data_IF_633030889621
#
_entry.id   IF_633030889621
#
_cell.length_a   1.000
_cell.length_b   1.000
_cell.length_c   1.000
_cell.angle_alpha   90.00
_cell.angle_beta   90.00
_cell.angle_gamma   90.00
#
_symmetry.space_group_name_H-M   'P 1'
#
loop_
_entity.id
_entity.type
_entity.pdbx_description
1 polymer ?
#
# COMPACT_ATOMS: atom_id res chain seq x y z
N UNK A 1 13.92 14.19 -12.01
CA UNK A 1 12.61 13.86 -12.46
C UNK A 1 12.17 12.43 -12.96
N UNK A 2 13.17 11.65 -13.25
CA UNK A 2 13.20 10.22 -13.78
C UNK A 2 12.19 9.06 -12.37
N UNK A 3 13.07 9.58 -11.22
CA UNK A 3 12.67 8.61 -10.08
C UNK A 3 11.41 8.91 -9.77
N UNK A 4 10.89 10.00 -9.79
CA UNK A 4 9.53 10.99 -9.46
C UNK A 4 8.35 10.24 -10.21
N UNK A 5 9.02 9.80 -11.54
CA UNK A 5 7.91 9.61 -12.45
C UNK A 5 7.69 8.24 -12.85
N UNK A 6 8.68 7.32 -12.45
CA UNK A 6 8.49 5.97 -12.07
C UNK A 6 7.57 5.70 -10.89
N UNK A 7 7.94 6.24 -9.71
CA UNK A 7 7.49 6.03 -8.29
C UNK A 7 5.63 6.63 -8.29
N UNK A 8 5.23 7.64 -9.59
CA UNK A 8 4.60 8.32 -9.65
C UNK A 8 3.63 7.33 -10.33
N UNK A 9 3.92 7.18 -11.75
CA UNK A 9 3.56 5.84 -12.19
C UNK A 9 3.06 4.78 -11.55
N UNK A 10 3.82 3.83 -10.66
CA UNK A 10 4.03 2.87 -9.66
C UNK A 10 2.47 3.13 -8.90
N UNK A 11 2.81 4.38 -8.43
CA UNK A 11 1.47 4.77 -7.28
C UNK A 11 -0.16 5.15 -8.00
N UNK A 12 -0.36 5.51 -9.16
CA UNK A 12 -1.42 5.56 -10.20
C UNK A 12 -2.07 4.29 -10.14
N UNK A 13 -0.90 3.21 -10.59
CA UNK A 13 -1.03 1.87 -10.91
C UNK A 13 -2.03 1.52 -9.79
N UNK A 14 -1.16 1.40 -8.49
CA UNK A 14 -1.22 0.82 -7.20
C UNK A 14 -2.97 1.67 -6.58
N UNK A 15 -3.20 3.14 -6.78
CA UNK A 15 -4.21 2.95 -5.67
C UNK A 15 -5.36 3.07 -6.48
N UNK A 16 -5.63 2.55 -7.61
CA UNK A 16 -7.25 2.55 -7.86
C UNK A 16 -7.47 0.59 -7.63
N UNK A 17 -6.49 -0.10 -7.65
CA UNK A 17 -6.42 -1.08 -7.03
C UNK A 17 -6.76 -1.38 -6.01
N UNK A 18 -6.65 -0.76 -4.63
CA UNK A 18 -6.59 -0.86 -3.50
C UNK A 18 -8.15 -0.15 -3.18
N UNK A 19 -8.68 1.15 -4.21
CA UNK A 19 -9.99 1.32 -3.81
C UNK A 19 -10.76 0.86 -4.40
N UNK A 20 -10.87 0.12 -5.55
CA UNK A 20 -11.79 -0.94 -6.19
C UNK A 20 -11.66 -2.52 -5.16
N UNK A 21 -10.70 -2.20 -4.97
CA UNK A 21 -11.11 -3.82 -3.94
C UNK A 21 -11.96 -3.71 -2.76
N UNK A 22 -11.71 -2.35 -2.15
CA UNK A 22 -12.58 -2.21 -1.12
C UNK A 22 -14.16 -2.54 -1.33
N UNK A 23 -14.47 -2.10 -2.79
CA UNK A 23 -15.94 -2.40 -3.03
C UNK A 23 -16.41 -3.83 -3.06
N UNK A 24 -15.66 -4.55 -3.01
CA UNK A 24 -15.91 -6.60 -2.82
C UNK A 24 -14.58 -7.35 -2.07
N UNK A 25 -14.45 -6.48 -0.28
CA UNK A 25 -13.82 -6.71 0.12
C UNK A 25 -14.23 -6.16 1.17
N UNK A 26 -14.15 -6.34 2.60
CA UNK A 26 -14.20 -5.83 4.03
C UNK A 26 -12.75 -4.85 3.97
N UNK A 27 -12.19 -3.48 4.67
CA UNK A 27 -11.16 -3.12 4.97
C UNK A 27 -10.28 -3.60 5.72
N UNK A 28 -10.90 -4.81 6.94
CA UNK A 28 -9.94 -5.25 7.60
C UNK A 28 -8.99 -6.60 6.94
N UNK A 29 -10.24 -7.23 6.22
CA UNK A 29 -9.43 -8.20 5.41
C UNK A 29 -8.50 -7.68 4.33
N UNK A 30 -9.21 -6.64 3.47
CA UNK A 30 -8.16 -5.46 2.42
C UNK A 30 -6.26 -5.39 3.13
N UNK A 31 -6.91 -4.68 4.50
CA UNK A 31 -5.51 -4.33 5.29
C UNK A 31 -4.70 -5.82 5.84
N UNK A 32 -5.27 -6.67 5.71
CA UNK A 32 -4.32 -7.75 5.73
C UNK A 32 -3.80 -8.29 4.52
N UNK A 33 -4.46 -8.57 3.65
CA UNK A 33 -4.31 -9.59 2.03
C UNK A 33 -2.99 -8.31 1.47
N UNK A 34 -3.41 -7.15 1.19
CA UNK A 34 -2.52 -5.88 1.46
C UNK A 34 -1.04 -5.91 2.00
N UNK A 35 -1.18 -6.26 3.36
CA UNK A 35 0.23 -6.38 4.27
C UNK A 35 1.04 -7.68 3.24
N UNK A 36 0.86 -8.41 2.80
CA UNK A 36 1.53 -9.97 1.46
C UNK A 36 2.43 -8.47 0.82
N UNK A 37 2.48 -7.54 0.98
CA UNK A 37 3.94 -6.95 0.23
C UNK A 37 5.17 -7.35 0.97
N UNK A 38 5.15 -7.02 2.56
CA UNK A 38 6.13 -7.52 3.65
C UNK A 38 7.04 -9.09 3.18
N UNK A 39 6.02 -9.70 2.42
CA UNK A 39 6.59 -11.19 1.87
C UNK A 39 7.60 -10.42 0.32
N UNK A 40 6.43 -9.99 -0.68
CA UNK A 40 7.02 -9.74 -1.91
C UNK A 40 8.24 -8.82 -2.10
N UNK A 41 8.33 -8.14 -1.59
CA UNK A 41 9.54 -6.94 -1.09
C UNK A 41 11.14 -7.07 -1.08
N UNK A 42 11.00 -8.34 -0.17
CA UNK A 42 12.29 -8.77 -0.21
C UNK A 42 13.07 -9.62 -1.51
N UNK A 43 11.90 -10.38 -2.06
CA UNK A 43 12.34 -11.19 -3.26
C UNK A 43 12.31 -10.30 -4.38
N UNK A 44 11.78 -9.26 -4.65
CA UNK A 44 11.83 -8.26 -5.45
C UNK A 44 12.98 -7.18 -5.47
N UNK A 45 13.39 -7.09 -4.40
CA UNK A 45 14.31 -6.12 -3.52
C UNK A 45 16.17 -7.26 -4.52
N UNK A 46 15.78 -8.57 -3.94
CA UNK A 46 16.83 -9.72 -4.39
C UNK A 46 16.75 -9.52 -5.78
N UNK A 47 15.78 -9.83 -6.31
CA UNK A 47 16.13 -9.67 -7.95
C UNK A 47 16.40 -8.67 -8.60
N UNK A 48 15.91 -7.39 -8.34
CA UNK A 48 16.56 -6.38 -8.50
C UNK A 48 18.14 -5.70 -8.43
N UNK A 49 18.42 -6.13 -7.27
CA UNK A 49 19.37 -5.32 -6.31
C UNK A 49 20.57 -6.46 -6.47
N UNK A 50 20.46 -7.92 -6.92
CA UNK A 50 21.00 -9.41 -6.82
C UNK A 50 21.61 -9.56 -5.61
N UNK A 51 20.96 -9.03 -4.23
CA UNK A 51 21.29 -9.36 -2.77
C UNK A 51 20.42 -10.05 -2.01
N UNK A 52 20.81 -11.15 -1.53
CA UNK A 52 20.07 -12.24 -0.83
C UNK A 52 19.62 -11.48 -0.09
N UNK A 53 18.37 -11.86 0.29
CA UNK A 53 17.95 -11.47 1.71
C UNK A 53 18.20 -12.02 2.80
N UNK A 54 18.51 -11.84 4.36
CA UNK A 54 18.50 -12.19 5.43
C UNK A 54 17.43 -13.64 5.51
N UNK A 55 18.09 -14.64 6.08
CA UNK A 55 17.05 -15.86 6.31
C UNK A 55 16.09 -15.09 7.19
N UNK A 56 15.72 -14.38 8.41
CA UNK A 56 15.14 -13.38 8.63
C UNK A 56 13.79 -13.21 8.36
N UNK A 57 14.06 -12.63 7.10
CA UNK A 57 13.13 -12.02 5.91
C UNK A 57 12.02 -13.32 5.50
N UNK A 58 12.67 -14.45 5.65
CA UNK A 58 12.36 -15.74 5.10
C UNK A 58 11.27 -16.40 6.14
N UNK A 59 12.04 -16.08 7.32
CA UNK A 59 10.76 -16.83 8.62
C UNK A 59 10.10 -15.43 8.94
N UNK A 60 10.16 -14.03 8.39
CA UNK A 60 8.73 -13.03 8.75
C UNK A 60 8.11 -13.48 7.66
N UNK A 61 8.50 -13.29 6.19
CA UNK A 61 7.56 -13.83 5.21
C UNK A 61 6.54 -15.22 5.69
N UNK A 62 6.99 -16.14 5.90
CA UNK A 62 5.96 -17.38 6.86
C UNK A 62 5.58 -17.12 7.65
N UNK A 63 5.80 -16.34 8.73
CA UNK A 63 4.62 -15.77 9.69
C UNK A 63 3.61 -15.28 9.16
N UNK A 64 4.27 -14.12 8.19
CA UNK A 64 2.64 -13.49 7.30
C UNK A 64 2.32 -14.68 6.43
N UNK A 65 2.20 -15.26 5.83
CA UNK A 65 1.38 -16.26 5.09
C UNK A 65 0.76 -17.26 5.82
N UNK A 66 1.28 -17.29 7.16
CA UNK A 66 0.45 -18.51 8.24
C UNK A 66 -0.76 -17.23 8.34
N UNK A 67 -0.30 -15.95 8.50
CA UNK A 67 -1.49 -15.08 9.57
C UNK A 67 -2.27 -14.62 8.13
N UNK A 68 -2.52 -14.44 7.39
CA UNK A 68 -2.71 -14.08 6.09
C UNK A 68 -3.84 -15.68 5.62
N UNK A 69 -3.58 -16.87 5.98
CA UNK A 69 -3.90 -18.34 5.58
C UNK A 69 -4.96 -17.62 6.82
N UNK A 70 -4.73 -17.65 8.15
CA UNK A 70 -6.03 -17.83 8.98
C UNK A 70 -6.72 -16.70 9.26
N UNK A 71 -6.97 -15.99 8.01
CA UNK A 71 -7.86 -14.97 8.28
C UNK A 71 -8.37 -15.30 7.10
N UNK A 72 -7.76 -15.80 5.72
CA UNK A 72 -8.42 -16.08 4.84
C UNK A 72 -9.37 -17.30 4.49
N UNK A 73 -9.04 -17.86 5.44
CA UNK A 73 -9.69 -19.57 6.21
C UNK A 73 -11.18 -19.35 6.97
N UNK A 74 -11.20 -18.12 7.12
CA UNK A 74 -12.48 -18.03 8.03
C UNK A 74 -13.96 -18.02 7.13
N UNK A 75 -13.71 -17.80 6.02
CA UNK A 75 -14.49 -18.01 5.10
C UNK A 75 -14.78 -18.90 3.82
N UNK A 76 -15.85 -18.59 2.99
CA UNK A 76 -15.41 -19.98 1.62
C UNK A 76 -14.07 -19.75 1.03
N UNK A 77 -13.52 -20.90 0.48
CA UNK A 77 -12.04 -20.88 0.02
C UNK A 77 -11.94 -20.40 -1.62
N UNK A 78 -13.07 -19.57 -1.57
CA UNK A 78 -13.53 -18.51 -3.17
C UNK A 78 -12.47 -17.29 -3.19
N UNK A 79 -11.36 -17.26 -3.84
CA UNK A 79 -11.02 -16.24 -4.04
C UNK A 79 -11.94 -15.56 -4.32
N UNK A 80 -12.09 -14.12 -3.61
CA UNK A 80 -12.93 -13.01 -4.70
C UNK A 80 -11.87 -12.03 -4.84
N UNK A 81 -12.94 -11.51 -6.34
CA UNK A 81 -12.04 -10.20 -6.97
C UNK A 81 -11.68 -8.88 -6.06
N UNK A 82 -11.85 -8.95 -4.47
CA UNK A 82 -11.40 -7.81 -4.18
C UNK A 82 -10.21 -8.53 -3.66
N UNK A 83 -10.23 -9.99 -3.15
CA UNK A 83 -8.91 -10.50 -2.47
C UNK A 83 -7.54 -9.95 -3.83
N UNK A 84 -7.55 -10.80 -5.02
CA UNK A 84 -7.34 -10.64 -6.28
C UNK A 84 -7.11 -8.96 -6.01
N UNK A 85 -7.36 -8.39 -6.57
CA UNK A 85 -6.94 -7.03 -6.69
C UNK A 85 -6.26 -6.33 -5.69
N UNK A 86 -6.49 -6.77 -4.23
CA UNK A 86 -5.71 -7.02 -3.16
C UNK A 86 -3.97 -7.16 -3.19
N UNK A 87 -4.07 -8.46 -3.90
CA UNK A 87 -2.70 -8.79 -4.03
C UNK A 87 -2.06 -8.20 -5.26
N UNK A 88 -2.47 -7.96 -6.14
CA UNK A 88 -2.18 -7.42 -7.26
C UNK A 88 -2.20 -6.13 -6.81
N UNK A 89 -2.29 -5.20 -5.60
CA UNK A 89 -2.01 -3.71 -5.15
C UNK A 89 -0.16 -3.89 -4.46
N UNK A 90 -0.48 -5.41 -3.61
CA UNK A 90 0.07 -5.73 -2.51
C UNK A 90 1.30 -6.08 -3.35
N UNK A 91 1.75 -6.34 -4.80
CA UNK A 91 2.24 -6.62 -5.50
C UNK A 91 3.52 -5.45 -6.46
N UNK A 92 2.58 -4.47 -6.66
CA UNK A 92 2.61 -3.22 -7.30
C UNK A 92 2.99 -2.19 -6.64
N UNK A 93 2.61 -2.53 -4.88
CA UNK A 93 3.00 -1.73 -4.51
C UNK A 93 4.67 -1.97 -3.86
N UNK A 94 4.56 -3.22 -3.92
CA UNK A 94 6.22 -3.93 -3.52
C UNK A 94 6.80 -3.06 -4.34
N UNK A 95 6.89 -2.76 -5.70
CA UNK A 95 8.05 -2.12 -6.60
C UNK A 95 7.89 -0.86 -6.50
N UNK A 96 6.91 -0.38 -5.87
CA UNK A 96 7.25 1.30 -5.06
C UNK A 96 8.20 1.15 -4.10
N UNK A 97 7.79 0.08 -3.40
CA UNK A 97 8.99 0.27 -2.34
C UNK A 97 10.05 0.27 -2.43
N UNK A 98 10.69 -0.71 -3.36
CA UNK A 98 12.13 -0.89 -3.85
C UNK A 98 12.18 -0.19 -4.68
N UNK A 99 11.41 0.49 -5.62
CA UNK A 99 12.21 1.68 -6.40
C UNK A 99 12.35 2.93 -5.48
N UNK A 100 11.45 3.00 -4.65
CA UNK A 100 11.76 4.03 -3.20
C UNK A 100 13.05 4.17 -2.88
N UNK A 101 13.37 2.82 -2.54
CA UNK A 101 14.70 2.77 -1.38
C UNK A 101 16.04 2.98 -2.38
N UNK A 102 15.82 2.45 -3.65
CA UNK A 102 17.12 2.64 -4.58
C UNK A 102 16.87 4.13 -4.93
N UNK A 103 16.31 4.92 -5.25
CA UNK A 103 16.41 6.14 -5.32
C UNK A 103 15.93 7.22 -4.48
N UNK A 104 15.88 7.28 -3.47
CA UNK A 104 16.01 7.81 -2.11
C UNK A 104 17.16 8.51 -1.48
N UNK A 105 18.28 6.66 -1.99
CA UNK A 105 19.58 7.48 -1.88
C UNK A 105 20.21 7.99 -2.46
N UNK A 106 19.73 7.99 -3.31
CA UNK A 106 20.49 8.65 -4.96
C UNK A 106 19.91 10.10 -5.17
N UNK A 107 18.52 10.67 -4.82
CA UNK A 107 17.87 12.02 -4.92
C UNK A 107 17.37 12.90 -3.59
N UNK A 108 17.34 13.66 -3.43
CA UNK A 108 16.54 15.01 -2.56
C UNK A 108 15.19 13.68 -2.68
N UNK A 109 14.64 13.47 -1.10
CA UNK A 109 13.01 12.50 -1.47
C UNK A 109 12.46 13.66 -1.76
N UNK A 110 12.44 14.78 -1.03
CA UNK A 110 11.36 15.71 -1.16
C UNK A 110 11.33 15.98 -2.78
N UNK A 111 12.44 16.26 -3.54
CA UNK A 111 11.97 16.93 -5.18
C UNK A 111 11.52 15.06 -5.97
N UNK A 112 11.90 14.00 -5.40
CA UNK A 112 10.89 12.72 -5.78
C UNK A 112 9.51 12.82 -5.60
N UNK A 113 9.80 12.91 -4.19
CA UNK A 113 7.97 13.01 -3.85
C UNK A 113 7.23 13.89 -4.56
N UNK A 114 7.91 15.26 -4.85
CA UNK A 114 7.05 16.31 -5.85
C UNK A 114 6.77 15.61 -6.96
N UNK A 115 7.59 15.26 -7.66
CA UNK A 115 7.76 14.83 -9.59
C UNK A 115 6.91 13.37 -9.22
N UNK A 116 6.82 12.42 -8.07
CA UNK A 116 5.77 11.26 -7.76
C UNK A 116 4.55 11.86 -7.59
N UNK A 117 4.15 12.95 -7.13
CA UNK A 117 2.52 13.24 -7.09
C UNK A 117 2.22 14.05 -8.45
N UNK A 118 3.10 14.71 -8.81
CA UNK A 118 2.82 15.51 -10.16
C UNK A 118 2.16 14.65 -11.03
N UNK A 119 3.14 13.55 -11.36
CA UNK A 119 3.47 12.27 -11.92
C UNK A 119 1.60 11.44 -11.85
N UNK A 120 1.53 11.15 -10.71
CA UNK A 120 0.33 10.48 -10.56
C UNK A 120 -1.02 11.17 -10.34
N UNK A 121 -0.97 12.48 -9.79
CA UNK A 121 -1.83 12.90 -10.16
C UNK A 121 -2.33 13.89 -11.50
N UNK A 122 -1.24 14.16 -12.45
CA UNK A 122 -1.43 13.85 -14.04
C UNK A 122 -1.78 12.91 -14.93
N UNK A 123 -1.75 11.43 -14.28
CA UNK A 123 -1.76 10.35 -14.68
C UNK A 123 -3.87 10.71 -14.59
N UNK A 124 -4.28 10.81 -13.22
CA UNK A 124 -5.33 10.77 -12.40
C UNK A 124 -6.41 11.83 -13.07
N UNK A 125 -5.75 12.54 -13.72
CA UNK A 125 -6.27 13.80 -14.15
C UNK A 125 -6.77 13.22 -16.02
N UNK A 126 -5.89 13.25 -16.10
CA UNK A 126 -6.05 12.01 -17.71
C UNK A 126 -7.43 11.30 -17.84
N UNK A 127 -6.95 10.63 -16.59
CA UNK A 127 -7.98 8.94 -16.70
C UNK A 127 -9.24 9.68 -16.43
N UNK A 128 -9.69 11.11 -15.75
CA UNK A 128 -10.66 11.63 -15.12
C UNK A 128 -11.57 12.09 -16.75
N UNK A 129 -10.51 12.86 -17.01
CA UNK A 129 -10.94 12.93 -18.58
C UNK A 129 -11.46 12.25 -19.70
N UNK A 130 -10.80 11.14 -19.62
CA UNK A 130 -10.78 10.42 -20.48
C UNK A 130 -12.31 9.35 -20.35
N UNK A 131 -12.60 9.42 -18.87
CA UNK A 131 -13.52 8.47 -18.27
C UNK A 131 -14.34 9.28 -18.49
N UNK A 132 -14.88 11.01 -18.72
CA UNK A 132 -15.35 11.99 -18.35
C UNK A 132 -16.70 11.78 -17.09
N UNK A 133 -15.85 11.52 -16.25
CA UNK A 133 -16.06 11.59 -14.74
C UNK A 133 -15.87 12.73 -14.23
N UNK A 134 -16.85 13.70 -13.91
CA UNK A 134 -16.56 14.88 -13.89
C UNK A 134 -17.47 15.10 -12.72
N UNK A 135 -16.56 15.55 -11.58
CA UNK A 135 -17.81 15.45 -10.09
C UNK A 135 -18.48 16.52 -10.07
N UNK A 136 -19.70 16.49 -10.22
CA UNK A 136 -21.19 17.15 -10.30
C UNK A 136 -21.15 17.77 -9.03
N UNK A 137 -21.11 17.67 -7.72
CA UNK A 137 -21.13 18.17 -6.70
C UNK A 137 -20.41 17.66 -5.36
N UNK A 138 -19.93 18.16 -4.91
CA UNK A 138 -19.77 17.40 -3.53
C UNK A 138 -19.92 18.26 -2.34
N UNK A 139 -20.58 17.39 -1.22
CA UNK A 139 -20.89 18.04 0.28
C UNK A 139 -19.43 18.49 0.92
N UNK A 140 -19.59 19.84 1.24
CA UNK A 140 -18.73 20.24 2.24
C UNK A 140 -18.00 18.90 2.83
N UNK A 141 -18.16 18.34 3.27
CA UNK A 141 -17.88 16.93 4.48
C UNK A 141 -17.13 15.57 3.27
N UNK A 142 -17.88 16.07 2.37
CA UNK A 142 -16.77 14.72 1.62
C UNK A 142 -15.24 16.02 0.68
N UNK A 143 -15.15 17.23 0.57
CA UNK A 143 -14.60 18.12 0.20
C UNK A 143 -13.27 18.07 1.25
N UNK A 144 -13.80 18.16 2.55
CA UNK A 144 -13.33 17.89 3.47
C UNK A 144 -12.21 16.84 3.96
N UNK A 145 -13.29 15.87 3.80
CA UNK A 145 -12.16 14.37 3.54
C UNK A 145 -11.41 14.07 2.84
N UNK A 146 -11.49 14.72 1.21
CA UNK A 146 -10.91 14.52 0.49
C UNK A 146 -9.48 15.37 0.42
N UNK A 147 -9.53 16.71 1.28
CA UNK A 147 -8.40 17.45 1.30
C UNK A 147 -7.77 16.86 2.54
N UNK A 148 -8.02 15.61 3.59
CA UNK A 148 -6.89 15.32 4.30
C UNK A 148 -6.88 14.12 4.25
N UNK A 149 -7.13 13.09 2.91
CA UNK A 149 -6.10 12.24 2.40
C UNK A 149 -5.83 12.77 1.64
N UNK A 150 -5.72 13.63 0.37
CA UNK A 150 -4.71 14.14 0.08
C UNK A 150 -3.42 14.47 0.96
N UNK A 151 -3.90 15.74 1.63
CA UNK A 151 -2.42 16.24 2.65
C UNK A 151 -1.99 15.23 3.39
N UNK A 152 -2.91 14.83 4.07
CA UNK A 152 -1.76 13.83 5.80
C UNK A 152 -1.65 12.73 5.12
N UNK A 153 -2.80 11.87 4.05
CA UNK A 153 -2.28 10.49 3.65
C UNK A 153 -1.70 10.41 2.44
N UNK A 154 -1.58 11.01 1.33
CA UNK A 154 -0.95 11.00 0.35
C UNK A 154 0.22 12.01 0.26
N UNK A 155 -0.09 13.24 0.75
CA UNK A 155 1.36 14.14 0.74
C UNK A 155 2.27 13.93 1.47
N UNK A 156 1.40 13.67 3.44
CA UNK A 156 2.19 13.63 4.34
C UNK A 156 3.22 12.36 4.34
N UNK A 157 2.08 11.24 4.32
CA UNK A 157 2.42 9.52 4.87
C UNK A 157 3.95 9.21 3.60
N UNK A 158 3.38 9.40 2.42
CA UNK A 158 4.65 9.20 0.94
C UNK A 158 5.26 9.91 1.45
N UNK A 159 5.45 10.89 1.49
CA UNK A 159 6.79 12.17 1.64
C UNK A 159 8.11 11.64 3.03
N UNK A 160 6.93 11.50 3.44
CA UNK A 160 7.58 10.82 5.24
C UNK A 160 8.46 9.28 4.92
N UNK A 161 7.53 8.24 4.32
CA UNK A 161 8.24 7.30 3.57
C UNK A 161 9.59 7.79 2.44
N UNK A 162 9.47 8.16 2.20
CA UNK A 162 10.42 8.19 0.91
C UNK A 162 11.47 8.81 1.75
N UNK A 163 11.24 9.69 2.94
CA UNK A 163 12.54 10.00 3.63
C UNK A 163 13.39 9.33 4.67
N UNK A 164 12.45 8.56 5.16
CA UNK A 164 12.85 7.13 6.00
C UNK A 164 13.40 6.35 4.93
N UNK A 165 12.85 6.11 4.10
CA UNK A 165 13.66 4.77 3.03
C UNK A 165 14.51 5.29 2.59
N UNK A 166 15.08 6.60 2.79
CA UNK A 166 16.61 6.99 2.97
C UNK A 166 17.85 6.35 3.44
N UNK A 167 17.58 6.05 4.92
CA UNK A 167 17.94 5.56 6.17
C UNK A 167 18.01 4.29 6.32
N UNK A 168 17.14 3.25 5.49
CA UNK A 168 16.40 1.95 5.97
C UNK A 168 16.49 1.25 4.67
N UNK A 169 16.56 0.37 4.69
CA UNK A 169 16.79 -1.19 3.99
C UNK A 169 15.21 -1.37 3.18
N UNK A 170 14.99 -1.74 2.22
CA UNK A 170 13.59 -1.89 1.85
C UNK A 170 12.77 -3.03 2.52
N UNK A 171 13.26 -4.10 2.82
CA UNK A 171 12.93 -4.85 3.89
C UNK A 171 12.37 -4.42 5.33
N UNK A 172 12.98 -3.71 5.35
CA UNK A 172 13.08 -3.35 7.17
C UNK A 172 11.61 -1.90 6.85
N UNK A 173 11.48 -1.23 5.50
CA UNK A 173 10.72 -0.59 5.31
C UNK A 173 9.24 -0.95 5.10
N UNK A 174 9.45 -2.56 4.34
CA UNK A 174 8.16 -2.82 4.18
C UNK A 174 7.76 -3.31 5.45
N UNK A 175 8.42 -3.90 6.60
CA UNK A 175 7.47 -4.97 8.30
C UNK A 175 7.25 -3.48 8.71
N UNK A 176 7.78 -2.23 9.01
CA UNK A 176 7.61 -1.30 9.20
C UNK A 176 6.00 -0.73 8.99
N UNK A 177 5.87 -0.60 7.39
CA UNK A 177 4.86 -0.33 6.84
C UNK A 177 3.76 -1.23 7.40
N UNK A 178 3.81 -2.42 7.63
CA UNK A 178 2.88 -3.75 8.05
C UNK A 178 2.20 -2.99 9.40
N UNK A 179 2.52 -2.20 10.09
CA UNK A 179 2.13 -2.12 11.31
C UNK A 179 0.73 -1.41 11.30
N UNK A 180 0.76 -0.82 9.65
CA UNK A 180 -0.28 0.14 9.37
C UNK A 180 -1.85 -1.12 9.39
N UNK A 181 -1.65 -2.18 9.12
CA UNK A 181 -2.81 -3.23 9.16
C UNK A 181 -3.08 -3.87 10.29
N UNK A 182 -2.07 -3.70 11.21
CA UNK A 182 -2.89 -3.83 12.79
C UNK A 182 -3.28 -2.55 13.50
N UNK A 183 -3.08 -1.34 13.06
CA UNK A 183 -3.52 0.07 13.10
C UNK A 183 -4.87 0.09 12.64
N UNK A 184 -4.96 -0.18 11.33
CA UNK A 184 -5.86 -0.27 10.22
C UNK A 184 -7.19 -1.60 11.23
N UNK A 185 -6.82 -2.65 11.31
CA UNK A 185 -8.20 -3.52 12.55
C UNK A 185 -7.87 -3.12 13.53
N UNK A 186 -7.43 -2.43 14.41
CA UNK A 186 -7.89 -1.61 15.64
C UNK A 186 -8.88 -0.53 15.40
N UNK A 187 -8.32 0.25 14.52
CA UNK A 187 -9.47 1.54 13.66
C UNK A 187 -10.94 0.91 13.41
N UNK A 188 -10.95 -0.49 12.68
CA UNK A 188 -12.18 -1.16 12.37
C UNK A 188 -13.04 -1.50 13.26
N UNK A 189 -12.29 -2.09 14.54
CA UNK A 189 -12.91 -2.66 15.47
C UNK A 189 -13.45 -1.46 16.26
N UNK A 190 -12.67 -0.80 16.45
CA UNK A 190 -13.63 0.82 17.26
C UNK A 190 -14.40 1.63 16.79
N UNK A 191 -14.20 1.97 15.77
CA UNK A 191 -14.67 3.04 14.54
C UNK A 191 -16.07 2.20 13.92
N UNK A 192 -15.82 1.11 13.44
CA UNK A 192 -16.55 0.00 12.78
C UNK A 192 -17.29 -0.51 13.53
N UNK A 193 -17.01 -0.96 14.19
CA UNK A 193 -17.91 -2.22 15.25
C UNK A 193 -17.09 -3.72 14.38
N UNK A 194 -16.59 -3.54 13.53
CA UNK A 194 -15.93 -4.82 12.89
C UNK A 194 -15.94 -5.82 14.47
N UNK A 195 -16.31 -7.25 14.51
CA UNK A 195 -16.07 -8.69 15.10
C UNK A 195 -14.61 -8.94 15.50
N UNK A 196 -14.25 -8.19 17.08
CA UNK A 196 -13.50 -8.66 17.69
C UNK A 196 -13.00 -10.45 17.17
N UNK A 197 -12.29 -10.91 16.78
CA UNK A 197 -12.18 -12.35 16.41
C UNK A 197 -10.68 -13.01 16.80
N UNK A 198 -10.71 -13.54 17.61
CA UNK A 198 -8.79 -13.89 17.99
C UNK A 198 -8.44 -14.98 17.45
N UNK A 199 -8.78 -15.12 16.07
CA UNK A 199 -8.06 -15.42 14.74
C UNK A 199 -7.48 -13.81 13.75
N UNK A 200 -7.90 -12.96 14.06
CA UNK A 200 -7.46 -12.09 13.33
C UNK A 200 -6.39 -11.00 14.35
N UNK A 201 -6.43 -11.76 15.92
CA UNK A 201 -5.96 -11.08 16.68
C UNK A 201 -4.33 -12.09 16.06
N UNK A 202 -4.60 -12.89 16.08
CA UNK A 202 -3.16 -13.94 16.02
C UNK A 202 -2.95 -13.91 14.59
N UNK A 203 -3.21 -13.92 13.51
CA UNK A 203 -2.84 -13.57 12.31
C UNK A 203 -2.48 -11.89 11.95
N UNK A 204 -2.57 -11.36 12.60
CA UNK A 204 -1.89 -9.75 12.59
C UNK A 204 -0.65 -9.07 13.42
#
# INVERSE_FOLDING_TARGET
>A
IKAGMILGGLLFLAQPLQIIALRYTTPSKQAFLVTTYVIIVPFISWLVLRKRPQNKAFAAGAMALFGIGLISLSGSLRVELGDALSLLFALVYSFLIVATGIWAKKVSPLAMSFYQYLTAGGFSLITMLILGEMPQAYPLVGVGAMAYLMIVNTVGAYTLQNIAQRYTSDTHSAVLLSMESVIGYFCGVVLYGDPFTTRVLIGG
#
